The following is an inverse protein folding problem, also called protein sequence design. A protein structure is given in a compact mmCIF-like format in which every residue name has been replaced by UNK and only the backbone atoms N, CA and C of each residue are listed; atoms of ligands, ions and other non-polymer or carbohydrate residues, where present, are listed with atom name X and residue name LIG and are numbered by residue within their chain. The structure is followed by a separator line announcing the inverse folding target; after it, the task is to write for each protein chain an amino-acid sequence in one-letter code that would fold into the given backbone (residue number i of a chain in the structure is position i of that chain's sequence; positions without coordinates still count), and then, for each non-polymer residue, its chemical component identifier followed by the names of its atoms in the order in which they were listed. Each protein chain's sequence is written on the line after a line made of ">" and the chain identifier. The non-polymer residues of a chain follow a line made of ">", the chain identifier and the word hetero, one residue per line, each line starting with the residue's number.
data_IF_727028648799
#
_entry.id   IF_727028648799
#
_cell.length_a   1.000
_cell.length_b   1.000
_cell.length_c   1.000
_cell.angle_alpha   90.00
_cell.angle_beta   90.00
_cell.angle_gamma   90.00
#
_symmetry.space_group_name_H-M   'P 1'
#
loop_
_entity.id
_entity.type
_entity.pdbx_description
1 polymer ?
#
# COMPACT_ATOMS: atom_id res chain seq x y z
N UNK A 1 17.76 -16.83 -14.46
CA UNK A 1 17.23 -16.04 -13.56
C UNK A 1 18.51 -14.99 -13.23
N UNK A 2 19.70 -14.89 -13.66
CA UNK A 2 21.09 -13.52 -13.48
C UNK A 2 19.82 -12.90 -14.26
N UNK A 3 19.69 -12.76 -15.51
CA UNK A 3 18.72 -11.48 -16.37
C UNK A 3 17.82 -10.77 -15.51
N UNK A 4 17.20 -11.42 -14.59
CA UNK A 4 16.23 -10.87 -13.60
C UNK A 4 16.94 -10.52 -12.58
N UNK A 5 18.00 -10.96 -12.00
CA UNK A 5 18.48 -10.23 -10.93
C UNK A 5 19.16 -8.99 -11.32
N UNK A 6 19.81 -9.19 -12.31
CA UNK A 6 20.15 -7.73 -12.95
C UNK A 6 19.16 -6.50 -13.35
N UNK A 7 18.31 -6.86 -14.17
CA UNK A 7 17.48 -5.76 -14.03
C UNK A 7 16.77 -4.95 -12.68
N UNK A 8 16.76 -6.02 -12.03
CA UNK A 8 16.07 -5.20 -10.61
C UNK A 8 17.04 -5.27 -9.58
N UNK A 9 18.51 -5.13 -10.00
CA UNK A 9 19.63 -5.07 -8.94
C UNK A 9 19.69 -5.23 -7.79
N UNK A 10 19.42 -6.72 -8.08
CA UNK A 10 19.06 -7.95 -7.07
C UNK A 10 20.38 -8.37 -6.21
N UNK A 11 20.91 -7.94 -5.51
CA UNK A 11 22.52 -8.19 -4.87
C UNK A 11 22.38 -9.39 -4.17
N UNK A 12 21.55 -9.53 -3.09
CA UNK A 12 21.66 -10.99 -2.50
C UNK A 12 20.15 -11.99 -2.83
N UNK A 13 20.61 -12.93 -2.68
CA UNK A 13 19.05 -14.15 -3.08
C UNK A 13 18.00 -13.82 -1.77
N UNK A 14 18.52 -13.22 -0.91
CA UNK A 14 17.06 -13.28 0.25
C UNK A 14 16.56 -11.80 -0.45
N UNK A 15 16.78 -11.06 -1.17
CA UNK A 15 15.78 -10.31 -1.75
C UNK A 15 14.72 -10.82 -2.80
N UNK A 16 15.10 -11.54 -3.30
CA UNK A 16 13.94 -12.13 -4.56
C UNK A 16 12.50 -12.76 -3.41
N UNK A 17 12.79 -12.38 -2.18
CA UNK A 17 11.57 -12.81 -1.04
C UNK A 17 10.43 -11.80 -1.60
N UNK A 18 10.96 -10.58 -2.27
CA UNK A 18 9.98 -8.96 -1.86
C UNK A 18 8.96 -9.37 -3.78
N UNK A 19 10.00 -9.76 -4.60
CA UNK A 19 8.87 -9.96 -5.94
C UNK A 19 8.25 -11.07 -5.74
N UNK A 20 8.76 -12.22 -4.82
CA UNK A 20 7.89 -13.39 -4.71
C UNK A 20 7.02 -12.75 -3.60
N UNK A 21 6.84 -12.30 -2.48
CA UNK A 21 5.96 -12.02 -2.03
C UNK A 21 4.81 -10.91 -2.54
N UNK A 22 5.26 -10.03 -3.47
CA UNK A 22 4.64 -9.10 -4.45
C UNK A 22 3.50 -10.28 -5.30
N UNK A 23 4.33 -10.79 -6.12
CA UNK A 23 3.29 -12.22 -6.99
C UNK A 23 2.26 -12.92 -6.00
N UNK A 24 2.54 -13.25 -5.20
CA UNK A 24 1.40 -14.40 -4.19
C UNK A 24 0.56 -13.28 -3.75
N UNK A 25 1.00 -12.01 -3.20
CA UNK A 25 -0.03 -10.93 -2.38
C UNK A 25 -1.06 -10.24 -3.75
N UNK A 26 -0.27 -10.45 -5.08
CA UNK A 26 -1.23 -9.71 -6.18
C UNK A 26 -2.35 -11.18 -6.25
N UNK A 27 -1.54 -12.47 -6.36
CA UNK A 27 -2.71 -13.46 -7.12
C UNK A 27 -3.88 -13.59 -5.90
N UNK A 28 -3.14 -13.60 -4.39
CA UNK A 28 -4.31 -13.89 -3.33
C UNK A 28 -5.82 -12.61 -3.65
N UNK A 29 -5.25 -11.30 -3.97
CA UNK A 29 -6.29 -10.02 -4.08
C UNK A 29 -6.80 -10.75 -4.79
N UNK A 30 -6.24 -10.82 -5.78
CA UNK A 30 -7.07 -11.32 -7.35
C UNK A 30 -8.05 -12.15 -7.14
N UNK A 31 -7.82 -13.18 -6.77
CA UNK A 31 -8.84 -14.21 -6.12
C UNK A 31 -9.72 -13.91 -5.09
N UNK A 32 -9.31 -12.86 -4.13
CA UNK A 32 -10.63 -12.25 -2.96
C UNK A 32 -11.56 -11.65 -3.91
N UNK A 33 -10.67 -10.98 -4.96
CA UNK A 33 -12.10 -9.98 -5.88
C UNK A 33 -12.78 -10.34 -6.75
N UNK A 34 -12.03 -12.12 -7.29
CA UNK A 34 -12.40 -13.04 -8.34
C UNK A 34 -13.66 -13.77 -7.90
N UNK A 35 -13.74 -14.11 -6.72
CA UNK A 35 -14.48 -14.75 -5.71
C UNK A 35 -15.66 -13.98 -5.39
N UNK A 36 -15.44 -12.83 -4.75
CA UNK A 36 -16.26 -11.95 -4.54
C UNK A 36 -17.25 -11.58 -5.89
N UNK A 37 -17.06 -11.34 -7.25
CA UNK A 37 -17.92 -11.49 -8.39
C UNK A 37 -18.23 -12.87 -8.81
N UNK A 38 -17.62 -13.80 -8.66
CA UNK A 38 -18.50 -15.48 -9.18
C UNK A 38 -18.52 -16.39 -7.99
N UNK A 39 -18.95 -15.99 -6.96
CA UNK A 39 -19.09 -17.03 -5.60
C UNK A 39 -19.40 -18.39 -6.31
N UNK A 40 -20.28 -18.41 -7.48
CA UNK A 40 -20.65 -20.02 -7.76
C UNK A 40 -20.18 -20.76 -8.55
N UNK A 41 -18.95 -20.01 -9.08
CA UNK A 41 -18.52 -20.75 -10.29
C UNK A 41 -16.87 -20.94 -9.82
N UNK A 42 -16.36 -22.03 -9.91
CA UNK A 42 -14.88 -22.02 -9.56
C UNK A 42 -13.86 -21.88 -10.80
N UNK A 43 -14.51 -22.42 -11.87
CA UNK A 43 -13.99 -22.39 -12.96
C UNK A 43 -13.92 -21.24 -13.00
N UNK A 44 -14.72 -19.90 -13.56
CA UNK A 44 -14.99 -18.81 -13.99
C UNK A 44 -13.84 -17.94 -13.01
N UNK A 45 -14.21 -17.86 -11.64
CA UNK A 45 -13.29 -17.29 -10.28
C UNK A 45 -12.19 -17.45 -11.04
N UNK A 46 -11.51 -19.08 -10.55
CA UNK A 46 -9.73 -18.79 -11.39
C UNK A 46 -9.66 -18.28 -12.66
N UNK A 47 -10.31 -18.30 -13.62
CA UNK A 47 -10.16 -17.98 -15.38
C UNK A 47 -9.58 -16.32 -14.68
N UNK A 48 -11.00 -15.36 -14.37
CA UNK A 48 -10.89 -13.93 -13.41
C UNK A 48 -9.75 -13.67 -13.08
N UNK A 49 -9.60 -14.80 -12.06
CA UNK A 49 -8.68 -14.55 -10.97
C UNK A 49 -7.02 -14.09 -11.99
N UNK A 50 -6.86 -15.07 -13.04
CA UNK A 50 -5.19 -15.20 -13.53
C UNK A 50 -5.47 -13.65 -14.53
N UNK A 51 -6.78 -13.64 -14.71
CA UNK A 51 -6.66 -12.33 -16.05
C UNK A 51 -6.68 -10.90 -15.11
N UNK A 52 -7.25 -11.06 -13.98
CA UNK A 52 -6.65 -9.33 -12.89
C UNK A 52 -5.55 -9.94 -12.81
N UNK A 53 -5.15 -10.46 -12.29
CA UNK A 53 -3.44 -10.67 -11.83
C UNK A 53 -2.69 -10.52 -12.43
N UNK A 54 -2.81 -11.17 -14.00
CA UNK A 54 -1.98 -10.10 -15.19
C UNK A 54 -2.41 -8.74 -15.54
N UNK A 55 -3.43 -8.18 -15.21
CA UNK A 55 -3.53 -7.15 -15.83
C UNK A 55 -2.93 -6.22 -14.51
N UNK A 56 -2.91 -6.28 -13.22
CA UNK A 56 -2.48 -5.76 -11.96
C UNK A 56 -0.66 -5.70 -11.92
N UNK A 57 -0.21 -6.57 -12.58
CA UNK A 57 1.34 -7.23 -12.52
C UNK A 57 1.46 -5.86 -13.46
N UNK A 58 1.05 -6.16 -14.95
CA UNK A 58 1.47 -4.94 -15.65
C UNK A 58 1.08 -3.21 -15.47
N UNK A 59 0.04 -3.01 -14.65
CA UNK A 59 -0.54 -1.90 -14.12
C UNK A 59 0.91 -1.22 -13.00
N UNK A 60 1.09 -2.33 -12.01
CA UNK A 60 2.51 -2.26 -11.04
C UNK A 60 3.16 -2.17 -11.99
N UNK A 61 3.75 -2.86 -12.78
CA UNK A 61 5.31 -2.82 -13.65
C UNK A 61 5.22 -1.26 -14.70
N UNK A 62 4.15 -1.02 -15.02
CA UNK A 62 4.19 0.45 -15.62
C UNK A 62 4.36 2.00 -14.95
N UNK A 63 3.32 1.55 -13.13
CA UNK A 63 3.82 2.22 -12.08
C UNK A 63 5.35 2.56 -11.73
N UNK A 64 6.16 1.05 -11.97
CA UNK A 64 7.29 1.55 -11.57
C UNK A 64 8.57 1.93 -12.40
N UNK A 65 7.97 2.00 -13.60
CA UNK A 65 8.41 3.21 -14.66
C UNK A 65 8.49 4.57 -14.63
N UNK A 66 7.39 4.66 -14.14
CA UNK A 66 6.79 6.13 -13.90
C UNK A 66 7.50 6.72 -12.35
N UNK A 67 7.73 6.20 -11.32
CA UNK A 67 8.11 5.76 -10.01
C UNK A 67 9.52 6.33 -9.88
N UNK A 68 10.42 5.33 -10.80
CA UNK A 68 11.39 4.81 -10.70
C UNK A 68 12.48 6.35 -10.79
N UNK A 69 11.78 7.15 -11.44
CA UNK A 69 12.64 8.53 -11.64
C UNK A 69 11.99 9.72 -10.86
N UNK A 70 10.75 9.43 -9.75
CA UNK A 70 10.56 10.18 -9.17
C UNK A 70 10.97 9.98 -7.67
N UNK A 71 11.35 8.55 -7.52
CA UNK A 71 11.79 8.23 -6.53
C UNK A 71 13.20 7.76 -6.16
N UNK A 72 14.07 8.55 -5.16
CA UNK A 72 15.24 8.15 -5.13
C UNK A 72 15.44 7.03 -4.23
N UNK A 73 15.40 6.05 -4.98
CA UNK A 73 15.91 4.55 -4.15
C UNK A 73 17.25 4.11 -4.61
N UNK A 74 17.72 3.15 -3.76
CA UNK A 74 19.21 2.91 -3.80
C UNK A 74 19.40 1.68 -5.46
N UNK A 75 17.97 0.83 -4.70
CA UNK A 75 18.40 -0.38 -6.17
C UNK A 75 16.68 -0.50 -6.04
N UNK A 76 16.42 -1.05 -7.61
CA UNK A 76 15.01 -1.12 -8.35
C UNK A 76 14.20 -2.04 -7.12
N UNK A 77 14.09 -2.88 -6.67
CA UNK A 77 13.62 -4.13 -5.89
C UNK A 77 13.28 -3.36 -4.82
N UNK A 78 14.17 -2.34 -4.41
CA UNK A 78 13.35 -2.05 -2.57
C UNK A 78 12.14 -1.00 -3.03
N UNK A 79 11.64 -0.82 -4.51
CA UNK A 79 10.48 0.01 -5.01
C UNK A 79 9.63 -1.48 -4.44
N UNK A 80 9.51 -2.41 -4.90
CA UNK A 80 8.78 -3.71 -4.41
C UNK A 80 8.37 -3.21 -2.86
N UNK A 81 9.39 -3.32 -2.26
CA UNK A 81 9.34 -3.35 -0.73
C UNK A 81 8.62 -2.29 -0.51
N UNK A 82 8.53 -0.99 -0.92
CA UNK A 82 7.97 0.36 -0.85
C UNK A 82 6.69 0.25 -1.23
N UNK A 83 6.20 -0.28 -1.98
CA UNK A 83 4.97 -0.92 -2.58
C UNK A 83 4.06 -1.39 -1.81
N UNK A 84 4.47 -2.54 -1.30
CA UNK A 84 4.44 -3.56 -0.25
C UNK A 84 3.85 -2.33 1.04
N UNK A 85 4.54 -2.25 1.81
CA UNK A 85 4.58 -0.71 2.41
C UNK A 85 3.44 -0.54 2.85
N UNK A 86 3.23 0.79 1.60
CA UNK A 86 2.36 1.11 1.32
C UNK A 86 0.61 0.36 1.08
N UNK A 87 0.80 -0.84 1.06
CA UNK A 87 -0.26 -1.58 0.38
C UNK A 87 -1.08 -2.12 2.30
N UNK A 88 0.13 -2.75 2.93
CA UNK A 88 -0.09 -2.99 4.43
C UNK A 88 -0.65 -1.76 5.15
N UNK A 89 0.01 -0.14 4.79
CA UNK A 89 -0.59 0.96 5.85
C UNK A 89 -1.65 1.10 5.28
N UNK A 90 -1.81 1.54 4.07
CA UNK A 90 -3.16 1.75 3.43
C UNK A 90 -4.13 0.68 4.03
N UNK A 91 -4.00 -0.36 4.13
CA UNK A 91 -5.23 -1.26 4.43
C UNK A 91 -5.34 -1.29 5.99
N UNK A 92 -4.68 -0.79 6.35
CA UNK A 92 -3.92 -1.19 8.00
C UNK A 92 -4.91 0.47 8.66
N UNK A 93 -4.60 1.27 8.03
CA UNK A 93 -5.32 2.61 8.86
C UNK A 93 -6.83 2.38 8.42
N UNK A 94 -7.16 2.21 7.59
CA UNK A 94 -8.88 1.78 7.35
C UNK A 94 -9.37 0.79 8.73
N UNK A 95 -8.75 -0.17 9.01
CA UNK A 95 -9.03 -1.37 9.88
C UNK A 95 -8.91 -0.47 11.11
N UNK A 96 -7.90 0.23 11.33
CA UNK A 96 -8.01 0.74 12.72
C UNK A 96 -8.63 2.18 12.74
N UNK A 97 -9.01 2.83 11.83
CA UNK A 97 -10.18 4.14 12.04
C UNK A 97 -11.12 4.21 12.68
N UNK A 98 -11.96 2.40 12.02
CA UNK A 98 -13.46 2.31 12.84
C UNK A 98 -13.43 2.15 14.28
N UNK A 99 -12.90 1.01 14.82
CA UNK A 99 -12.93 1.10 16.27
C UNK A 99 -12.35 2.47 17.45
N UNK A 100 -11.60 3.13 16.77
CA UNK A 100 -11.40 4.56 17.29
C UNK A 100 -12.69 5.67 17.31
N UNK A 101 -13.07 5.73 16.16
CA UNK A 101 -14.40 6.45 16.05
C UNK A 101 -15.91 5.99 16.46
N UNK A 102 -15.49 4.28 17.14
CA UNK A 102 -16.83 4.32 18.16
C UNK A 102 -16.59 4.18 19.14
N UNK A 103 -14.76 3.84 19.60
CA UNK A 103 -14.10 4.46 21.19
C UNK A 103 -14.40 5.78 21.51
N UNK A 104 -14.47 6.74 20.27
CA UNK A 104 -14.39 8.13 20.92
C UNK A 104 -16.69 8.52 20.39
N UNK A 105 -17.40 7.31 21.12
CA UNK A 105 -18.44 7.44 20.62
C UNK A 105 -19.73 7.57 19.51
N UNK A 106 -18.47 8.27 18.74
CA UNK A 106 -19.37 8.67 17.29
C UNK A 106 -19.90 7.44 16.16
N UNK A 107 -20.99 7.77 16.51
CA UNK A 107 -21.94 6.77 15.78
C UNK A 107 -22.87 7.23 14.58
N UNK A 108 -23.13 6.53 13.76
CA UNK A 108 -24.11 7.58 12.23
C UNK A 108 -25.43 7.62 12.79
N UNK A 109 -25.83 7.28 14.32
CA UNK A 109 -27.07 7.65 15.04
C UNK A 109 -27.21 8.68 15.73
N UNK A 110 -25.54 9.33 16.69
CA UNK A 110 -25.93 10.82 17.18
C UNK A 110 -25.05 11.82 16.42
N UNK A 111 -24.76 11.33 15.37
CA UNK A 111 -23.88 12.63 14.30
C UNK A 111 -24.32 12.13 13.04
N UNK A 112 -24.45 13.76 12.10
CA UNK A 112 -24.80 14.01 10.65
C UNK A 112 -23.73 12.56 9.72
N UNK A 113 -24.26 11.78 9.02
CA UNK A 113 -23.59 11.06 8.65
C UNK A 113 -22.38 11.57 7.49
N UNK A 114 -22.41 12.84 7.46
CA UNK A 114 -21.65 13.80 6.36
C UNK A 114 -20.21 14.25 7.26
N UNK A 115 -20.79 14.27 8.44
CA UNK A 115 -19.28 14.68 9.73
C UNK A 115 -18.88 13.15 10.03
N UNK A 116 -19.48 12.31 9.91
CA UNK A 116 -18.70 10.80 10.59
C UNK A 116 -18.08 10.55 10.17
N UNK A 117 -18.43 10.54 8.16
CA UNK A 117 -17.17 10.51 7.20
C UNK A 117 -16.16 11.18 7.56
N UNK A 118 -16.18 12.52 7.38
CA UNK A 118 -15.47 12.83 7.67
C UNK A 118 -14.25 13.28 8.78
N UNK A 119 -14.67 12.79 9.71
CA UNK A 119 -14.15 12.44 11.11
C UNK A 119 -13.31 11.37 10.56
N UNK A 120 -13.60 10.34 10.00
CA UNK A 120 -13.26 9.02 9.50
C UNK A 120 -11.61 9.22 8.78
N UNK A 121 -12.62 9.66 7.68
CA UNK A 121 -11.34 10.04 7.00
C UNK A 121 -9.83 10.98 7.80
N UNK A 122 -10.49 11.85 8.73
CA UNK A 122 -9.35 12.76 9.05
C UNK A 122 -8.11 11.71 10.28
N UNK A 123 -8.65 11.42 10.87
CA UNK A 123 -8.58 9.81 11.86
C UNK A 123 -7.89 9.03 11.09
N UNK A 124 -8.23 8.61 10.14
CA UNK A 124 -7.51 7.29 9.11
C UNK A 124 -6.45 8.23 8.34
N UNK A 125 -6.27 9.31 8.03
CA UNK A 125 -5.05 9.52 7.67
C UNK A 125 -4.04 10.28 8.72
N UNK A 126 -4.16 10.20 10.12
CA UNK A 126 -3.83 10.67 11.17
C UNK A 126 -2.44 8.75 11.16
N UNK A 127 -3.30 8.18 11.19
CA UNK A 127 -3.03 6.90 11.59
C UNK A 127 -2.16 6.94 10.13
N UNK A 128 -2.67 7.00 8.91
CA UNK A 128 -2.00 6.28 7.65
C UNK A 128 -0.67 7.01 8.23
N UNK A 129 -0.19 8.23 8.36
CA UNK A 129 0.97 9.01 8.91
C UNK A 129 1.71 8.36 9.95
N UNK A 130 1.31 7.91 11.09
CA UNK A 130 1.65 7.55 11.92
C UNK A 130 2.45 5.85 11.40
N UNK A 131 1.64 5.04 10.64
CA UNK A 131 1.99 3.90 10.50
C UNK A 131 3.01 3.68 9.28
N UNK A 132 3.11 4.95 8.25
CA UNK A 132 3.88 5.22 6.98
C UNK A 132 5.32 5.12 7.98
N UNK A 133 5.56 6.15 8.75
CA UNK A 133 7.30 5.89 9.47
C UNK A 133 7.35 5.27 10.02
N UNK A 134 6.88 3.96 11.14
CA UNK A 134 6.97 2.72 11.85
C UNK A 134 7.14 1.98 10.95
N UNK A 135 6.31 1.67 10.00
CA UNK A 135 6.42 0.30 8.90
C UNK A 135 7.81 0.89 7.84
N UNK A 136 7.76 2.35 7.24
CA UNK A 136 9.22 2.32 6.97
C UNK A 136 10.65 2.28 7.57
N UNK A 137 10.44 2.39 8.24
CA UNK A 137 11.56 1.76 9.47
C UNK A 137 11.32 0.87 10.05
N UNK A 138 10.67 -0.26 10.18
CA UNK A 138 10.69 -2.02 10.22
C UNK A 138 11.06 -2.42 9.17
N UNK A 139 10.53 -1.70 7.94
CA UNK A 139 11.22 -2.28 6.38
C UNK A 139 12.80 -1.61 5.87
N UNK A 140 13.73 -1.10 6.86
CA UNK A 140 14.69 -0.07 6.78
C UNK A 140 14.90 0.74 5.46
N UNK A 141 12.95 1.06 5.21
CA UNK A 141 13.43 2.78 3.96
C UNK A 141 12.49 3.61 4.85
N UNK A 142 13.51 3.96 6.33
CA UNK A 142 12.91 5.33 7.10
C UNK A 142 13.20 6.32 6.55
N UNK A 143 14.18 6.77 5.40
CA UNK A 143 14.45 8.11 5.12
C UNK A 143 13.67 8.17 3.78
N UNK A 144 13.26 7.21 3.25
CA UNK A 144 12.27 7.76 2.19
C UNK A 144 10.99 7.78 2.33
N UNK A 145 10.14 7.22 3.56
CA UNK A 145 8.98 6.71 3.84
C UNK A 145 8.85 8.75 4.87
N UNK A 146 10.03 9.33 5.73
CA UNK A 146 10.18 10.25 6.41
C UNK A 146 9.85 11.57 5.69
N UNK A 147 11.11 11.94 4.35
CA UNK A 147 10.73 12.42 3.18
C UNK A 147 9.74 12.29 2.64
N UNK A 148 8.80 11.49 2.63
CA UNK A 148 7.52 10.98 2.20
C UNK A 148 6.03 11.96 2.64
N UNK A 149 6.74 11.63 4.05
CA UNK A 149 5.73 11.94 4.58
C UNK A 149 5.79 13.75 5.40
N UNK A 150 7.37 13.93 5.09
CA UNK A 150 7.62 15.41 5.02
C UNK A 150 6.10 16.30 4.08
N UNK A 151 6.93 15.87 2.52
CA UNK A 151 6.23 15.99 1.70
C UNK A 151 4.70 16.39 1.36
N UNK A 152 3.91 15.15 2.14
CA UNK A 152 2.95 14.96 2.31
C UNK A 152 2.11 16.62 3.59
N UNK A 153 2.79 16.15 4.43
CA UNK A 153 2.23 17.42 5.65
C UNK A 153 2.54 18.75 4.97
N UNK A 154 3.28 19.09 4.10
CA UNK A 154 3.57 20.46 3.45
C UNK A 154 2.50 20.57 2.51
N UNK A 155 1.81 19.42 1.84
CA UNK A 155 0.80 19.75 0.89
C UNK A 155 -0.38 19.92 1.71
N UNK A 156 -0.19 19.40 3.24
CA UNK A 156 -1.84 19.54 3.67
C UNK A 156 -1.50 21.33 5.06
N UNK A 157 -0.91 21.97 4.14
CA UNK A 157 -0.63 23.25 4.78
C UNK A 157 0.25 23.71 6.11
N UNK A 158 0.71 22.05 6.73
CA UNK A 158 0.98 21.94 8.23
C UNK A 158 2.58 22.21 7.66
N UNK A 159 3.47 22.75 6.78
CA UNK A 159 5.04 23.08 6.49
C UNK A 159 5.34 23.10 7.94
N UNK A 160 5.09 24.06 8.45
CA UNK A 160 6.00 24.52 10.02
C UNK A 160 6.01 23.98 10.84
N UNK A 161 5.84 22.75 10.51
CA UNK A 161 6.07 21.86 12.03
C UNK A 161 6.79 20.79 11.83
N UNK A 162 7.12 20.87 10.32
CA UNK A 162 8.51 19.88 9.97
C UNK A 162 9.46 20.25 9.19
N UNK A 163 9.61 21.37 8.73
CA UNK A 163 10.44 22.50 8.48
C UNK A 163 11.75 22.68 9.33
#
# INVERSE_FOLDING_TARGET
>A
MEKFKTRWEIQQNWQLLFPILGLLGLSYSSFKLAKLLFNNNLVLTIVLAILITYALLKFFLFLFTRLENKWKVDYKWEMIRIFMVFAVTGSSSVFIGRPIIKWLGITKENLNVFVYWTLYVIIGIIFYQIMLVCFGWLSGQHKFFWEFEKKMIRRFGLGKFVD
#
